data_IF_852449261885
#
_entry.id   IF_852449261885
#
_cell.length_a   1.000
_cell.length_b   1.000
_cell.length_c   1.000
_cell.angle_alpha   90.00
_cell.angle_beta   90.00
_cell.angle_gamma   90.00
#
_symmetry.space_group_name_H-M   'P 1'
#
loop_
_entity.id
_entity.type
_entity.pdbx_description
1 polymer ?
#
# COMPACT_ATOMS: atom_id res chain seq x y z
N UNK A 1 -33.91 5.70 2.71
CA UNK A 1 -32.92 5.89 1.56
C UNK A 1 -32.38 4.15 1.57
N UNK A 2 -32.74 3.76 0.34
CA UNK A 2 -32.02 2.65 0.20
C UNK A 2 -30.48 2.65 -0.15
N UNK A 3 -29.70 1.98 0.30
CA UNK A 3 -28.31 1.61 0.18
C UNK A 3 -28.32 0.77 -0.85
N UNK A 4 -27.62 1.23 -2.18
CA UNK A 4 -27.56 0.78 -3.14
C UNK A 4 -26.30 -0.34 -3.12
N UNK A 5 -26.50 -1.83 -3.10
CA UNK A 5 -25.13 -2.43 -3.13
C UNK A 5 -24.12 -2.39 -4.30
N UNK A 6 -24.28 -2.24 -5.65
CA UNK A 6 -23.70 -2.20 -6.65
C UNK A 6 -22.60 -1.49 -6.67
N UNK A 7 -22.25 -0.39 -5.63
CA UNK A 7 -21.47 0.78 -5.97
C UNK A 7 -19.70 0.17 -5.57
N UNK A 8 -19.86 -1.01 -5.08
CA UNK A 8 -18.65 -1.50 -5.41
C UNK A 8 -18.48 -2.71 -5.92
N UNK A 9 -17.28 -2.71 -7.15
CA UNK A 9 -17.71 -3.70 -8.12
C UNK A 9 -16.33 -4.57 -8.09
N UNK A 10 -16.06 -6.00 -7.90
CA UNK A 10 -14.85 -6.49 -7.32
C UNK A 10 -13.59 -7.07 -8.78
N UNK A 11 -12.63 -6.67 -8.97
CA UNK A 11 -11.65 -6.34 -9.92
C UNK A 11 -9.91 -7.19 -9.34
N UNK A 12 -9.36 -7.03 -10.57
CA UNK A 12 -8.33 -7.17 -9.92
C UNK A 12 -7.08 -6.56 -10.32
N UNK A 13 -5.89 -6.13 -9.25
CA UNK A 13 -4.94 -5.18 -9.85
C UNK A 13 -3.93 -6.24 -9.68
N UNK A 14 -2.84 -5.47 -10.28
CA UNK A 14 -1.11 -5.79 -10.13
C UNK A 14 -0.56 -4.97 -9.32
N UNK A 15 -0.08 -5.41 -8.17
CA UNK A 15 1.33 -5.38 -7.70
C UNK A 15 2.36 -5.21 -8.48
N UNK A 16 3.37 -3.97 -8.29
CA UNK A 16 4.50 -3.26 -9.65
C UNK A 16 5.47 -2.96 -8.34
N UNK A 17 6.89 -2.78 -8.72
CA UNK A 17 7.57 -1.77 -8.23
C UNK A 17 7.20 -0.55 -8.08
N UNK A 18 6.52 -0.05 -8.67
CA UNK A 18 5.80 1.32 -8.60
C UNK A 18 4.46 1.35 -8.15
N UNK A 19 3.99 0.41 -7.45
CA UNK A 19 2.92 0.66 -6.89
C UNK A 19 1.41 -0.24 -7.12
N UNK A 20 0.72 0.03 -6.35
CA UNK A 20 -0.58 -1.32 -7.47
C UNK A 20 -1.36 -1.17 -8.48
N UNK A 21 -1.35 -1.55 -9.57
CA UNK A 21 -1.70 -0.54 -10.83
C UNK A 21 -2.95 -1.05 -11.17
N UNK A 22 -4.05 -0.29 -11.66
CA UNK A 22 -4.81 -0.89 -12.04
C UNK A 22 -5.37 0.20 -12.48
N UNK A 23 -6.02 -0.03 -14.39
CA UNK A 23 -6.50 0.53 -15.15
C UNK A 23 -5.14 2.02 -15.05
N UNK A 24 -4.47 2.10 -15.24
CA UNK A 24 -2.84 2.77 -15.90
C UNK A 24 -2.98 3.79 -14.07
N UNK A 25 -3.71 3.07 -13.35
CA UNK A 25 -3.47 4.24 -12.37
C UNK A 25 -2.69 3.72 -11.33
N UNK A 26 -1.94 4.24 -10.06
CA UNK A 26 -1.09 3.75 -9.20
C UNK A 26 -1.79 4.15 -8.18
N UNK A 27 -1.99 3.40 -7.01
CA UNK A 27 -2.50 2.92 -5.59
C UNK A 27 -1.43 2.66 -4.82
N UNK A 28 -1.66 3.26 -3.58
CA UNK A 28 -0.44 2.49 -2.20
C UNK A 28 -1.70 2.46 -0.83
N UNK A 29 -1.06 1.87 -0.29
CA UNK A 29 -2.22 1.93 1.27
C UNK A 29 -0.86 1.34 2.41
N UNK A 30 -1.30 1.79 3.32
CA UNK A 30 -0.12 1.17 4.83
C UNK A 30 0.24 -0.16 5.04
N UNK A 31 -0.85 -0.55 4.45
CA UNK A 31 -0.42 -2.26 4.57
C UNK A 31 0.79 -2.74 3.58
N UNK A 32 0.75 -2.06 2.23
CA UNK A 32 1.49 -2.29 1.24
C UNK A 32 3.20 -1.86 1.36
N UNK A 33 3.08 -0.75 2.18
CA UNK A 33 4.20 -0.01 2.02
C UNK A 33 4.95 -0.88 3.78
N UNK A 34 4.07 -1.45 4.83
CA UNK A 34 4.67 -1.80 5.55
C UNK A 34 5.03 -3.16 5.60
N UNK A 35 4.37 -4.26 4.49
CA UNK A 35 5.24 -5.28 4.21
C UNK A 35 5.88 -5.42 2.92
N UNK A 36 6.32 -3.90 2.51
CA UNK A 36 7.53 -3.92 1.84
C UNK A 36 6.80 -4.56 -0.01
N UNK A 37 5.83 -4.50 -0.50
CA UNK A 37 5.07 -4.74 -1.41
C UNK A 37 5.89 -4.69 -2.48
N UNK A 38 6.08 -3.23 -2.91
CA UNK A 38 6.53 -2.35 -3.84
C UNK A 38 8.13 -2.85 -4.08
N UNK A 39 8.60 -3.12 -3.12
CA UNK A 39 10.03 -3.50 -3.03
C UNK A 39 10.22 -5.00 -3.86
N UNK A 40 9.43 -5.97 -3.06
CA UNK A 40 9.33 -7.54 -3.50
C UNK A 40 9.14 -7.43 -5.06
N UNK A 41 7.95 -6.90 -5.43
CA UNK A 41 7.21 -6.78 -6.85
C UNK A 41 8.17 -6.20 -7.67
N UNK A 42 9.35 -5.60 -7.50
CA UNK A 42 10.26 -5.21 -8.14
C UNK A 42 11.15 -6.56 -8.81
N UNK A 43 11.36 -7.94 -7.86
CA UNK A 43 11.59 -8.96 -8.11
C UNK A 43 10.55 -9.79 -9.27
N UNK A 44 9.88 -9.77 -8.98
CA UNK A 44 8.48 -10.66 -9.00
C UNK A 44 7.22 -9.72 -8.55
N UNK A 45 6.58 -9.56 -9.94
CA UNK A 45 4.97 -8.46 -9.80
C UNK A 45 3.93 -10.04 -9.48
N UNK A 46 2.92 -9.24 -8.48
CA UNK A 46 1.75 -10.44 -8.57
C UNK A 46 0.46 -9.98 -8.67
N UNK A 47 -0.63 -10.58 -8.57
CA UNK A 47 -2.17 -9.94 -8.59
C UNK A 47 -2.50 -9.96 -7.36
N UNK A 48 -3.85 -9.08 -6.82
CA UNK A 48 -4.09 -9.37 -5.86
C UNK A 48 -5.86 -8.52 -5.85
N UNK A 49 -6.70 -9.32 -5.72
CA UNK A 49 -7.99 -9.26 -5.29
C UNK A 49 -8.32 -7.55 -5.04
N UNK A 50 -9.60 -7.01 -5.30
CA UNK A 50 -9.37 -5.41 -5.23
C UNK A 50 -11.65 -5.22 -5.00
N UNK A 51 -11.80 -4.19 -4.75
CA UNK A 51 -12.80 -3.53 -5.00
C UNK A 51 -12.70 -2.15 -5.24
N UNK A 52 -13.48 -1.72 -6.38
CA UNK A 52 -13.59 -0.54 -6.63
C UNK A 52 -14.80 0.26 -6.55
N UNK A 53 -14.54 1.61 -6.28
CA UNK A 53 -15.64 2.05 -6.31
C UNK A 53 -16.28 2.69 -8.08
N UNK A 54 -17.53 2.66 -7.89
CA UNK A 54 -18.04 2.95 -9.18
C UNK A 54 -17.93 4.19 -9.61
N UNK A 55 -18.12 5.26 -8.74
CA UNK A 55 -18.24 6.71 -9.38
C UNK A 55 -16.99 7.39 -8.95
N UNK A 56 -15.68 6.87 -8.01
CA UNK A 56 -14.47 7.62 -7.60
C UNK A 56 -13.40 6.40 -7.79
N UNK A 57 -12.60 6.97 -8.48
CA UNK A 57 -10.88 6.22 -9.00
C UNK A 57 -10.16 6.80 -8.00
N UNK A 58 -11.08 7.61 -6.73
CA UNK A 58 -9.29 8.30 -6.08
C UNK A 58 -8.67 7.04 -5.00
N UNK A 59 -9.72 5.80 -4.65
CA UNK A 59 -9.58 4.75 -4.00
C UNK A 59 -9.61 3.77 -4.53
N UNK A 60 -8.89 2.40 -3.54
CA UNK A 60 -9.46 1.09 -4.36
C UNK A 60 -9.18 0.34 -2.35
N UNK A 61 -9.96 -0.56 -2.47
CA UNK A 61 -10.18 -1.72 -1.23
C UNK A 61 -9.82 -2.63 -1.42
N UNK A 62 -8.71 -3.20 -0.52
CA UNK A 62 -8.17 -3.82 -0.57
C UNK A 62 -8.65 -4.74 0.29
N UNK A 63 -9.15 -6.49 0.40
CA UNK A 63 -9.37 -7.98 1.07
C UNK A 63 -7.88 -7.71 2.18
N UNK A 64 -7.60 -7.51 3.09
CA UNK A 64 -6.36 -8.41 4.12
C UNK A 64 -7.13 -9.37 4.66
N UNK A 65 -6.28 -10.35 5.14
CA UNK A 65 -6.47 -11.52 5.44
C UNK A 65 -7.16 -11.89 7.05
N UNK A 66 -7.63 -10.79 7.72
CA UNK A 66 -8.14 -10.49 9.10
C UNK A 66 -9.83 -10.23 8.23
N UNK A 67 -10.09 -10.53 6.96
CA UNK A 67 -11.20 -9.99 7.12
C UNK A 67 -11.68 -8.63 6.60
N UNK A 68 -10.46 -7.97 6.84
CA UNK A 68 -10.90 -6.29 6.77
C UNK A 68 -10.57 -5.83 5.55
N UNK A 69 -11.05 -4.65 5.27
CA UNK A 69 -10.64 -4.25 3.97
C UNK A 69 -9.78 -2.43 4.40
N UNK A 70 -8.54 -2.62 3.46
CA UNK A 70 -7.73 -1.34 3.53
C UNK A 70 -7.68 -0.72 2.40
N UNK A 71 -7.89 0.50 2.74
CA UNK A 71 -8.01 1.63 1.71
C UNK A 71 -6.75 2.10 1.16
N UNK A 72 -6.56 1.93 -0.53
CA UNK A 72 -5.45 2.29 -1.04
C UNK A 72 -5.78 3.24 -1.52
N UNK A 73 -5.49 4.45 -1.97
CA UNK A 73 -5.21 6.00 -2.62
C UNK A 73 -4.28 5.77 -3.69
N UNK A 74 -5.23 6.44 -4.60
CA UNK A 74 -4.11 6.88 -5.57
C UNK A 74 -3.17 7.64 -5.37
N UNK A 75 -1.76 7.85 -5.94
CA UNK A 75 -0.64 8.43 -6.13
C UNK A 75 -0.43 8.66 -7.31
N UNK A 76 -0.20 9.87 -7.26
CA UNK A 76 0.62 10.49 -8.89
C UNK A 76 1.84 10.37 -8.91
N UNK A 77 2.23 9.39 -9.19
CA UNK A 77 3.54 8.93 -9.73
C UNK A 77 4.48 10.08 -9.94
N UNK A 78 3.68 11.26 -10.62
CA UNK A 78 4.55 12.57 -10.81
C UNK A 78 4.84 13.36 -9.76
N UNK A 79 3.97 12.84 -8.63
CA UNK A 79 4.34 13.91 -7.38
C UNK A 79 5.90 13.04 -6.65
N UNK A 80 6.64 13.84 -7.22
CA UNK A 80 8.22 13.34 -6.96
C UNK A 80 8.02 14.48 -5.65
N UNK A 81 7.94 13.73 -4.25
CA UNK A 81 8.82 13.97 -3.23
C UNK A 81 10.10 13.76 -3.29
N UNK A 82 10.93 14.57 -3.74
CA UNK A 82 12.64 14.43 -3.39
C UNK A 82 12.90 13.80 -2.59
N UNK A 83 12.35 13.60 -1.24
CA UNK A 83 12.95 13.43 -0.13
C UNK A 83 13.34 11.85 -0.69
N UNK A 84 14.86 11.53 -0.83
CA UNK A 84 15.68 9.80 -0.10
C UNK A 84 15.04 8.94 0.19
N UNK A 85 14.05 8.28 -0.21
CA UNK A 85 13.18 7.34 0.43
C UNK A 85 13.67 6.40 0.75
N UNK A 86 14.94 5.94 0.05
CA UNK A 86 15.96 5.50 0.57
C UNK A 86 16.62 5.31 1.96
N UNK A 87 16.91 6.75 2.19
CA UNK A 87 17.83 7.05 3.12
C UNK A 87 16.51 7.05 4.44
N UNK A 88 15.21 7.79 4.10
CA UNK A 88 14.21 7.66 5.09
C UNK A 88 13.76 6.19 5.61
N UNK A 89 13.98 5.50 5.05
CA UNK A 89 13.40 3.76 5.09
C UNK A 89 15.16 3.44 5.90
N UNK A 90 16.05 3.55 5.74
CA UNK A 90 17.49 3.32 6.61
C UNK A 90 17.35 3.91 7.82
N UNK A 91 16.99 5.55 8.19
CA UNK A 91 16.98 6.11 9.21
C UNK A 91 15.75 5.42 9.78
N UNK A 92 14.47 5.20 9.50
CA UNK A 92 13.29 4.51 10.35
C UNK A 92 14.16 2.85 10.84
N UNK A 93 14.75 2.08 10.40
CA UNK A 93 15.21 0.86 10.62
C UNK A 93 16.24 0.99 11.90
N UNK A 94 17.07 2.16 11.67
CA UNK A 94 18.06 2.66 12.42
C UNK A 94 17.42 3.01 13.50
N UNK A 95 16.55 3.52 13.98
CA UNK A 95 15.81 4.07 15.13
C UNK A 95 15.25 2.89 15.76
N UNK A 96 14.50 1.87 14.64
CA UNK A 96 14.25 0.32 15.27
C UNK A 96 15.03 -0.12 16.46
N UNK A 97 16.26 -0.53 15.74
CA UNK A 97 17.18 -0.85 16.34
C UNK A 97 17.97 -0.38 17.53
N UNK A 98 17.86 1.18 17.57
CA UNK A 98 18.39 1.40 18.93
C UNK A 98 17.31 1.21 19.68
N UNK A 99 15.94 1.88 19.66
CA UNK A 99 15.11 1.37 20.32
C UNK A 99 14.69 -0.25 21.34
N UNK A 100 15.39 -0.93 20.55
CA UNK A 100 15.62 -2.53 20.71
C UNK A 100 16.58 -2.56 21.80
N UNK A 101 17.97 -1.82 21.01
CA UNK A 101 19.13 -1.55 22.26
C UNK A 101 18.44 -1.57 23.76
N UNK A 102 17.75 -0.47 23.75
CA UNK A 102 17.44 0.57 24.96
C UNK A 102 16.50 -0.10 25.80
N UNK A 103 15.37 -1.12 25.32
CA UNK A 103 14.90 -2.04 26.13
C UNK A 103 16.05 -3.25 26.68
N UNK A 104 16.71 -3.62 25.86
CA UNK A 104 17.77 -4.44 26.59
C UNK A 104 18.62 -4.47 27.26
N UNK A 105 18.86 -2.81 27.42
CA UNK A 105 19.83 -2.44 28.68
C UNK A 105 19.28 -1.80 29.94
N UNK A 106 17.75 -1.96 29.86
CA UNK A 106 16.66 -1.37 30.78
C UNK A 106 16.56 -2.79 31.75
N UNK A 107 16.66 -4.17 31.19
CA UNK A 107 16.79 -5.11 31.90
C UNK A 107 17.90 -5.63 32.96
#
# INVERSE_FOLDING_TARGET
MKENPDILKPAEANVTGAGISYKGKIYSCQTALKEQWFLKARVQPWKIAIFMDVWSDEYILLPIKDGTLSLAYKVNPNDQNPGNHLEYYQLINHLKQKRLQYRRKGN
#
